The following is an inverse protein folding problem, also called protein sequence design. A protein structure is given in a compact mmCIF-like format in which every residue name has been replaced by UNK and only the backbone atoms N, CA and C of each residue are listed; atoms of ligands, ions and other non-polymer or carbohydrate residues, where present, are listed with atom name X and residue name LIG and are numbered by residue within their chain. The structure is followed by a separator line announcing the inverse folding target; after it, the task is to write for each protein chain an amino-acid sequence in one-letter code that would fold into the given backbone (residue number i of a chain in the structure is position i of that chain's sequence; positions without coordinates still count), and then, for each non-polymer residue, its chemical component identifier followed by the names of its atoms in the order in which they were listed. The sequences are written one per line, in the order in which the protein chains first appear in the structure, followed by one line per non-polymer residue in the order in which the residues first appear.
data_IF_225879130093
#
_entry.id   IF_225879130093
#
_cell.length_a   1.000
_cell.length_b   1.000
_cell.length_c   1.000
_cell.angle_alpha   90.00
_cell.angle_beta   90.00
_cell.angle_gamma   90.00
#
_symmetry.space_group_name_H-M   'P 1'
#
loop_
_entity.id
_entity.type
_entity.pdbx_description
1 polymer ?
#
# COMPACT_ATOMS: atom_id res chain seq x y z
N UNK A 1 -7.42 -1.58 41.35
CA UNK A 1 -7.37 -2.21 40.07
C UNK A 1 -8.34 -1.61 39.21
N UNK A 2 -8.02 -0.76 37.67
CA UNK A 2 -8.97 0.32 37.19
C UNK A 2 -8.38 -0.17 36.15
N UNK A 3 -9.73 -1.04 35.16
CA UNK A 3 -9.30 -2.00 33.78
C UNK A 3 -9.36 -0.63 33.07
N UNK A 4 -8.06 0.11 32.62
CA UNK A 4 -8.56 1.17 31.30
C UNK A 4 -8.47 0.23 30.14
N UNK A 5 -10.31 0.31 29.62
CA UNK A 5 -10.63 -0.02 28.48
C UNK A 5 -10.10 0.72 27.68
N UNK A 6 -9.43 0.35 26.71
CA UNK A 6 -8.95 1.31 25.42
C UNK A 6 -10.09 1.37 24.59
N UNK A 7 -10.50 2.63 24.10
CA UNK A 7 -10.86 2.64 23.01
C UNK A 7 -10.10 2.03 21.83
N UNK A 8 -10.72 0.92 21.09
CA UNK A 8 -10.00 0.65 19.76
C UNK A 8 -10.58 1.44 18.91
N UNK A 9 -9.57 2.44 17.94
CA UNK A 9 -9.62 3.32 16.79
C UNK A 9 -11.20 2.15 16.11
N UNK A 10 -11.97 2.36 15.70
CA UNK A 10 -13.22 1.28 14.87
C UNK A 10 -12.70 2.10 13.40
N UNK A 11 -12.68 1.05 12.63
CA UNK A 11 -12.25 1.29 11.30
C UNK A 11 -13.43 0.90 10.28
N UNK A 12 -13.92 1.53 9.01
CA UNK A 12 -14.64 1.34 8.61
C UNK A 12 -14.24 1.40 6.69
N UNK A 13 -14.23 0.32 5.75
CA UNK A 13 -13.48 0.67 4.75
C UNK A 13 -14.74 1.31 3.91
N UNK A 14 -14.63 2.62 3.12
CA UNK A 14 -15.59 2.86 2.32
C UNK A 14 -14.97 2.43 0.95
N UNK A 15 -14.04 2.28 0.60
CA UNK A 15 -13.77 2.17 -1.08
C UNK A 15 -12.51 1.13 -1.26
N UNK A 16 -12.62 0.29 -2.12
CA UNK A 16 -11.35 -0.51 -2.66
C UNK A 16 -11.45 -0.19 -3.84
N UNK A 17 -10.24 -0.26 -4.50
CA UNK A 17 -9.76 0.18 -6.15
C UNK A 17 -8.80 -0.39 -6.50
N UNK A 18 -8.74 -0.78 -7.62
CA UNK A 18 -6.95 -1.30 -7.94
C UNK A 18 -6.95 -0.11 -9.31
N UNK A 19 -5.91 0.80 -8.66
CA UNK A 19 -5.28 2.23 -9.31
C UNK A 19 -4.72 1.80 -10.42
N UNK A 20 -5.15 1.88 -11.48
CA UNK A 20 -4.20 1.77 -12.77
C UNK A 20 -2.91 2.71 -13.16
N UNK A 21 -1.99 2.58 -13.98
CA UNK A 21 -1.25 3.93 -14.69
C UNK A 21 -2.03 4.66 -15.60
N UNK A 22 -1.71 6.06 -15.59
CA UNK A 22 -2.60 6.96 -15.94
C UNK A 22 -2.16 6.66 -17.68
N UNK A 23 -1.30 5.76 -18.55
CA UNK A 23 -0.94 5.74 -19.49
C UNK A 23 -0.34 4.28 -19.60
N UNK A 24 -0.45 3.00 -20.40
CA UNK A 24 -0.21 2.13 -21.17
C UNK A 24 1.42 2.05 -20.97
N UNK A 25 1.79 1.11 -19.55
CA UNK A 25 3.26 0.88 -19.96
C UNK A 25 3.70 0.38 -21.09
N UNK A 26 4.56 1.18 -22.03
CA UNK A 26 5.17 0.81 -23.37
C UNK A 26 5.64 -1.08 -23.75
N UNK A 27 5.51 -1.58 -24.49
CA UNK A 27 6.05 -3.21 -24.69
C UNK A 27 7.05 -3.49 -24.20
N UNK A 28 8.08 -2.60 -24.68
CA UNK A 28 9.40 -3.01 -24.29
C UNK A 28 9.91 -2.61 -22.70
N UNK A 29 8.97 -1.91 -21.79
CA UNK A 29 9.48 -2.08 -20.49
C UNK A 29 8.38 -2.94 -20.02
N UNK A 30 7.58 -3.94 -20.49
CA UNK A 30 6.51 -5.10 -19.84
C UNK A 30 7.20 -5.79 -18.87
N UNK A 31 8.94 -6.12 -19.09
CA UNK A 31 9.53 -6.79 -18.52
C UNK A 31 10.55 -6.14 -17.77
N UNK A 32 9.99 -5.96 -16.34
CA UNK A 32 10.78 -4.88 -15.72
C UNK A 32 12.39 -6.36 -14.64
N UNK A 33 13.28 -6.47 -15.20
CA UNK A 33 14.17 -6.82 -14.88
C UNK A 33 14.89 -6.70 -13.42
N UNK A 34 14.69 -7.68 -11.95
CA UNK A 34 15.15 -7.33 -11.01
C UNK A 34 17.03 -7.32 -11.51
N UNK A 35 17.41 -6.54 -10.55
CA UNK A 35 19.16 -6.46 -10.91
C UNK A 35 19.75 -7.77 -9.47
N UNK A 36 20.79 -7.83 -9.66
CA UNK A 36 21.33 -8.85 -8.45
C UNK A 36 20.93 -8.13 -7.26
N UNK A 37 21.00 -7.20 -6.55
CA UNK A 37 20.91 -6.81 -5.66
C UNK A 37 19.27 -6.70 -5.24
N UNK A 38 18.48 -7.21 -5.87
CA UNK A 38 17.17 -7.22 -5.87
C UNK A 38 16.49 -8.87 -5.64
N UNK A 39 17.90 -9.81 -6.18
CA UNK A 39 17.07 -11.09 -5.81
C UNK A 39 17.94 -11.45 -4.51
N UNK A 40 18.89 -11.23 -3.94
CA UNK A 40 19.72 -11.81 -2.79
C UNK A 40 18.63 -11.31 -1.68
N UNK A 41 17.88 -10.21 -1.86
CA UNK A 41 17.23 -9.04 -0.60
C UNK A 41 15.91 -10.53 -0.50
N UNK A 42 15.36 -10.10 0.94
CA UNK A 42 14.21 -10.89 0.89
C UNK A 42 12.72 -10.06 0.45
N UNK A 43 12.01 -10.93 -0.26
CA UNK A 43 10.96 -10.27 -0.64
C UNK A 43 9.81 -10.32 0.24
N UNK A 44 10.49 -8.88 1.15
CA UNK A 44 9.57 -8.38 2.47
C UNK A 44 8.25 -6.89 1.83
N UNK A 45 7.12 -7.19 2.13
CA UNK A 45 6.05 -6.02 2.06
C UNK A 45 7.26 -4.82 3.21
N UNK A 46 7.29 -4.00 2.77
CA UNK A 46 7.31 -2.68 3.78
C UNK A 46 6.47 -2.28 4.09
N UNK A 47 5.72 -1.82 5.09
CA UNK A 47 4.69 -1.10 5.33
C UNK A 47 5.33 0.16 6.35
N UNK A 48 4.26 1.24 5.69
CA UNK A 48 4.93 2.61 6.48
C UNK A 48 3.58 3.68 6.96
N UNK A 49 3.38 4.19 7.57
CA UNK A 49 2.65 5.13 8.06
C UNK A 49 2.79 6.37 7.82
N UNK A 50 2.23 7.04 7.05
CA UNK A 50 1.99 8.72 7.21
C UNK A 50 1.10 9.60 7.76
N UNK A 51 1.78 10.50 8.49
CA UNK A 51 0.18 11.18 9.48
C UNK A 51 0.35 12.67 8.63
N UNK A 52 -1.02 13.09 7.74
CA UNK A 52 -0.90 14.51 7.19
C UNK A 52 -2.13 14.72 7.29
N UNK A 53 -2.30 16.04 6.58
CA UNK A 53 -3.95 16.35 6.19
C UNK A 53 -4.34 15.81 5.28
N UNK A 54 -5.54 15.36 5.08
CA UNK A 54 -5.77 14.72 3.57
C UNK A 54 -6.07 15.59 3.06
N UNK A 55 -4.98 14.81 1.39
CA UNK A 55 -5.03 15.54 0.23
C UNK A 55 -5.46 14.56 -0.62
N UNK A 56 -5.94 15.24 -1.85
CA UNK A 56 -6.51 13.91 -2.84
C UNK A 56 -5.40 13.33 -3.85
N UNK A 57 -5.72 11.85 -3.53
CA UNK A 57 -5.17 10.84 -4.30
C UNK A 57 -5.00 11.11 -5.68
N UNK A 58 -5.81 11.92 -6.64
CA UNK A 58 -5.83 12.06 -7.90
C UNK A 58 -4.27 12.03 -8.76
N UNK A 59 -3.06 12.26 -7.69
CA UNK A 59 -1.98 11.70 -8.36
C UNK A 59 -0.87 10.27 -8.37
N UNK A 60 -2.12 9.76 -8.14
CA UNK A 60 -1.29 7.94 -8.19
C UNK A 60 -1.13 7.38 -9.35
N UNK A 61 -2.35 7.60 -10.21
CA UNK A 61 -2.08 7.17 -11.67
C UNK A 61 -1.48 7.80 -12.50
N UNK A 62 -0.70 9.05 -12.35
CA UNK A 62 0.03 9.59 -12.88
C UNK A 62 1.81 9.17 -12.69
N UNK A 63 1.48 8.79 -11.33
CA UNK A 63 2.64 8.62 -10.57
C UNK A 63 3.43 7.09 -11.10
N UNK A 64 2.31 6.10 -11.39
CA UNK A 64 2.06 4.79 -11.17
C UNK A 64 2.74 4.45 -12.90
N UNK A 65 2.48 5.41 -13.81
CA UNK A 65 3.47 5.73 -14.94
C UNK A 65 4.46 5.74 -15.40
N UNK A 66 4.86 6.26 -14.15
CA UNK A 66 6.34 6.86 -13.84
C UNK A 66 7.22 5.56 -13.17
N UNK A 67 6.46 4.47 -12.06
CA UNK A 67 6.66 4.05 -11.43
C UNK A 67 5.91 2.68 -11.95
N UNK A 68 5.97 2.32 -13.24
CA UNK A 68 5.32 1.31 -13.26
C UNK A 68 5.28 0.02 -13.24
N UNK A 69 6.91 -0.15 -12.67
CA UNK A 69 6.87 -1.55 -12.23
C UNK A 69 6.08 -1.82 -10.94
N UNK A 70 5.25 -1.05 -10.24
CA UNK A 70 4.47 -0.98 -8.96
C UNK A 70 2.99 -1.27 -9.36
N UNK A 71 2.73 -1.30 -10.80
CA UNK A 71 1.17 -1.47 -11.25
C UNK A 71 1.52 -3.00 -11.85
N UNK A 72 2.50 -3.62 -11.88
CA UNK A 72 2.88 -4.62 -12.35
C UNK A 72 2.74 -6.30 -11.59
N UNK A 73 2.90 -7.16 -11.85
CA UNK A 73 3.28 -8.65 -10.74
C UNK A 73 4.15 -9.18 -10.93
N UNK A 74 4.99 -9.54 -10.03
CA UNK A 74 6.11 -10.53 -9.90
C UNK A 74 5.84 -11.86 -10.64
N UNK A 75 6.86 -12.13 -11.76
CA UNK A 75 6.34 -13.08 -12.63
C UNK A 75 7.31 -14.41 -12.03
N UNK A 76 8.48 -13.95 -11.73
CA UNK A 76 9.15 -15.24 -11.31
C UNK A 76 10.55 -14.62 -10.34
N UNK A 77 12.09 -15.02 -9.98
CA UNK A 77 12.92 -14.61 -9.25
C UNK A 77 13.58 -13.37 -9.72
N UNK A 78 13.64 -13.29 -11.05
CA UNK A 78 14.18 -12.26 -11.98
C UNK A 78 13.83 -10.84 -12.49
N UNK A 79 12.01 -11.36 -12.56
CA UNK A 79 11.18 -10.00 -13.70
C UNK A 79 9.94 -10.20 -12.78
N UNK A 80 9.31 -9.12 -12.93
CA UNK A 80 8.42 -8.14 -12.78
C UNK A 80 7.69 -8.18 -14.28
N UNK A 81 6.38 -8.59 -14.39
CA UNK A 81 5.26 -8.63 -15.52
C UNK A 81 4.94 -7.24 -15.25
N UNK A 82 5.17 -6.20 -15.90
CA UNK A 82 4.35 -4.76 -16.09
C UNK A 82 2.91 -4.94 -17.11
N UNK A 83 1.82 -5.79 -16.78
CA UNK A 83 0.66 -5.56 -17.69
C UNK A 83 -0.41 -4.44 -17.27
N UNK A 84 -0.12 -3.08 -16.29
CA UNK A 84 -0.74 -2.35 -15.96
C UNK A 84 -2.29 -2.76 -15.34
N UNK A 85 -1.81 -4.27 -14.42
CA UNK A 85 -3.14 -5.11 -13.76
C UNK A 85 -3.51 -3.97 -12.03
N UNK A 86 -2.19 -2.86 -11.99
CA UNK A 86 -2.99 -1.80 -11.02
C UNK A 86 -2.55 -2.38 -9.00
N UNK A 87 -2.25 -1.50 -8.60
CA UNK A 87 -2.53 -1.15 -7.35
C UNK A 87 -3.45 -0.67 -6.61
N UNK A 88 -3.32 -1.48 -5.52
CA UNK A 88 -4.41 -1.77 -4.33
C UNK A 88 -4.59 -0.46 -3.70
N UNK A 89 -5.81 0.29 -3.64
CA UNK A 89 -5.86 1.23 -2.52
C UNK A 89 -7.37 1.09 -2.05
N UNK A 90 -7.01 1.62 -0.79
CA UNK A 90 -7.87 1.45 0.32
C UNK A 90 -8.64 2.28 0.54
N UNK A 91 -9.83 3.24 0.78
CA UNK A 91 -9.67 4.53 1.88
C UNK A 91 -10.70 3.56 2.62
N UNK A 92 -10.68 4.02 3.95
CA UNK A 92 -11.11 3.99 5.01
C UNK A 92 -11.68 5.15 6.09
N UNK A 93 -12.96 5.05 6.93
CA UNK A 93 -12.70 6.13 7.52
C UNK A 93 -12.52 5.34 8.81
N UNK A 94 -12.04 6.03 9.70
CA UNK A 94 -11.35 6.16 11.59
C UNK A 94 -12.35 6.81 12.34
N UNK A 95 -12.95 5.86 13.20
CA UNK A 95 -13.67 6.50 14.12
C UNK A 95 -12.62 6.98 15.38
N UNK A 96 -12.72 8.22 15.73
CA UNK A 96 -12.04 8.44 16.79
C UNK A 96 -11.15 9.69 16.54
N UNK A 97 -10.52 9.74 17.70
CA UNK A 97 -9.23 10.89 17.22
C UNK A 97 -8.06 10.07 17.81
N UNK A 98 -7.44 10.79 16.42
CA UNK A 98 -5.87 10.18 15.68
C UNK A 98 -4.81 10.25 17.47
N UNK A 99 -5.02 11.31 18.02
CA UNK A 99 -4.05 11.16 19.24
C UNK A 99 -4.72 10.40 20.28
N UNK A 100 -5.89 9.78 20.08
CA UNK A 100 -6.23 8.54 21.67
C UNK A 100 -5.33 7.29 21.21
N UNK A 101 -5.59 7.29 19.86
CA UNK A 101 -4.78 5.59 19.27
C UNK A 101 -3.22 6.16 19.07
N UNK A 102 -2.83 7.45 18.96
CA UNK A 102 -0.96 7.34 19.07
C UNK A 102 -0.32 7.57 20.47
N UNK A 103 -0.91 7.08 21.90
CA UNK A 103 -0.82 7.56 22.91
C UNK A 103 -0.72 5.74 22.98
N UNK A 104 -1.10 4.75 22.91
CA UNK A 104 -1.09 3.47 23.04
C UNK A 104 -1.36 2.98 21.80
N UNK A 105 -0.66 2.75 20.50
CA UNK A 105 -1.04 1.99 19.02
C UNK A 105 -1.11 0.68 19.19
N UNK A 106 -2.00 -0.01 18.99
CA UNK A 106 -2.40 -1.38 19.11
C UNK A 106 -1.66 -1.92 17.72
N UNK A 107 -0.97 -2.40 18.51
CA UNK A 107 0.41 -3.36 17.29
C UNK A 107 -0.48 -4.31 16.72
N UNK A 108 -1.35 -4.76 17.27
CA UNK A 108 -2.24 -5.90 16.37
C UNK A 108 -2.91 -5.21 14.80
N UNK A 109 -3.97 -3.99 15.38
CA UNK A 109 -3.75 -3.92 14.40
C UNK A 109 -2.66 -3.15 12.95
N UNK A 110 -1.86 -3.43 12.65
CA UNK A 110 -0.98 -2.99 11.85
C UNK A 110 -0.87 -4.64 11.07
N UNK A 111 -1.26 -5.22 11.43
CA UNK A 111 -1.12 -6.95 10.95
C UNK A 111 -2.34 -7.13 10.14
N UNK A 112 -3.60 -6.42 10.25
CA UNK A 112 -4.74 -6.23 9.80
C UNK A 112 -4.74 -5.35 8.40
N UNK A 113 -3.62 -4.76 7.84
CA UNK A 113 -3.07 -3.96 6.71
C UNK A 113 -2.14 -5.06 6.24
N UNK A 114 -1.95 -6.25 6.81
CA UNK A 114 -0.17 -6.84 6.48
C UNK A 114 -1.06 -8.33 5.89
N UNK A 115 -2.08 -8.37 6.37
CA UNK A 115 -2.82 -9.86 5.84
C UNK A 115 -4.17 -10.11 5.08
N UNK A 116 -3.22 -10.05 3.89
CA UNK A 116 -4.44 -10.52 2.70
C UNK A 116 -3.45 -10.10 1.62
#
# INVERSE_FOLDING_TARGET
MVAQNGHALEVQVLARETIKPAYQTPPHLRNFRLSLIDQINFPISVSTIFLHKADDNSFLPKTLTKFYPFAGRVKDDFSIECKDEGAECVEALAIGFLFEYLRKPDQNLLRDFQSR
#
